data_IF_585452910032
#
_entry.id   IF_585452910032
#
_cell.length_a   1.000
_cell.length_b   1.000
_cell.length_c   1.000
_cell.angle_alpha   90.00
_cell.angle_beta   90.00
_cell.angle_gamma   90.00
#
_symmetry.space_group_name_H-M   'P 1'
#
loop_
_entity.id
_entity.type
_entity.pdbx_description
1 polymer ?
#
# COMPACT_ATOMS: atom_id res chain seq x y z
N UNK A 1 21.98 -16.63 7.93
CA UNK A 1 21.13 -15.91 6.11
C UNK A 1 19.57 -15.53 6.72
N UNK A 2 19.13 -14.21 6.91
CA UNK A 2 17.69 -13.79 7.05
C UNK A 2 17.65 -13.77 5.60
N UNK A 3 16.74 -14.75 4.89
CA UNK A 3 15.93 -14.19 3.18
C UNK A 3 15.22 -12.98 3.78
N UNK A 4 15.36 -12.21 2.99
CA UNK A 4 14.62 -11.21 2.89
C UNK A 4 12.77 -11.69 2.34
N UNK A 5 11.88 -11.21 2.92
CA UNK A 5 10.61 -11.59 2.51
C UNK A 5 10.53 -11.15 1.35
N UNK A 6 10.64 -12.21 0.32
CA UNK A 6 10.00 -11.07 -1.09
C UNK A 6 8.69 -11.08 -1.38
N UNK A 7 8.22 -9.39 -0.65
CA UNK A 7 7.07 -9.09 -1.02
C UNK A 7 7.07 -9.49 -2.63
N UNK A 8 6.04 -10.28 -3.36
CA UNK A 8 5.79 -10.11 -4.32
C UNK A 8 5.54 -8.90 -4.85
N UNK A 9 5.38 -8.63 -6.18
CA UNK A 9 4.66 -7.43 -6.80
C UNK A 9 3.22 -7.04 -6.10
N UNK A 10 2.63 -6.07 -5.68
CA UNK A 10 1.10 -5.75 -5.10
C UNK A 10 0.24 -7.14 -4.35
N UNK A 11 1.58 -7.36 -3.92
CA UNK A 11 0.63 -8.45 -2.44
C UNK A 11 0.25 -7.54 -1.56
N UNK A 12 -1.01 -7.28 -1.12
CA UNK A 12 -1.68 -6.76 -0.19
C UNK A 12 -0.99 -7.41 1.11
N UNK A 13 -0.32 -6.69 1.95
CA UNK A 13 0.15 -6.97 3.02
C UNK A 13 -0.56 -7.69 4.31
N UNK A 14 -1.89 -7.61 4.09
CA UNK A 14 -3.26 -8.43 4.72
C UNK A 14 -3.00 -10.11 4.21
N UNK A 15 -2.36 -10.08 3.37
CA UNK A 15 -2.61 -11.90 2.56
C UNK A 15 -1.03 -12.29 2.79
N UNK A 16 0.08 -11.42 2.87
CA UNK A 16 1.68 -11.59 3.34
C UNK A 16 1.48 -12.25 5.01
N UNK A 17 1.02 -10.93 5.80
CA UNK A 17 0.72 -11.46 7.11
C UNK A 17 0.25 -12.67 7.40
N UNK A 18 -1.24 -12.82 6.79
CA UNK A 18 -2.43 -14.08 6.98
C UNK A 18 -1.11 -15.39 6.43
N UNK A 19 -0.55 -14.94 5.40
CA UNK A 19 0.41 -16.48 4.65
C UNK A 19 1.27 -16.40 6.08
N UNK A 20 2.24 -15.64 6.31
CA UNK A 20 2.99 -15.09 7.44
C UNK A 20 2.45 -16.77 8.42
N UNK A 21 1.61 -15.63 9.35
CA UNK A 21 0.83 -16.16 10.63
C UNK A 21 0.58 -17.83 10.64
N UNK A 22 -0.10 -18.46 9.18
CA UNK A 22 -0.25 -19.60 9.26
C UNK A 22 0.59 -20.22 9.09
N UNK A 23 1.59 -20.42 7.98
CA UNK A 23 2.86 -21.23 8.07
C UNK A 23 3.61 -21.09 9.27
N UNK A 24 3.52 -19.59 10.27
CA UNK A 24 4.31 -20.31 11.08
C UNK A 24 3.90 -20.81 12.48
N UNK A 25 2.63 -20.72 12.70
CA UNK A 25 1.92 -21.25 13.59
C UNK A 25 1.55 -22.53 12.99
N UNK A 26 1.86 -23.13 11.92
CA UNK A 26 1.57 -24.37 11.49
C UNK A 26 1.47 -25.91 12.49
N UNK A 27 2.44 -25.61 13.84
CA UNK A 27 2.40 -26.77 15.06
C UNK A 27 1.18 -26.92 15.68
N UNK A 28 0.17 -24.98 15.51
CA UNK A 28 -0.74 -24.69 16.44
C UNK A 28 -1.81 -25.28 15.18
N UNK A 29 -1.75 -24.72 14.53
CA UNK A 29 -2.54 -24.98 13.11
C UNK A 29 -3.80 -26.36 12.86
N UNK A 30 -2.45 -27.29 13.06
CA UNK A 30 -2.53 -28.96 12.26
C UNK A 30 -3.95 -29.02 13.31
N UNK A 31 -3.90 -28.52 14.78
CA UNK A 31 -5.25 -28.69 15.71
C UNK A 31 -6.24 -27.45 15.25
N UNK A 32 -5.83 -26.77 14.78
CA UNK A 32 -7.24 -25.65 14.61
C UNK A 32 -7.29 -25.87 12.97
N UNK A 33 -6.99 -27.11 12.28
CA UNK A 33 -7.59 -27.41 10.98
C UNK A 33 -8.48 -28.63 11.08
N UNK A 34 -7.71 -29.38 12.17
CA UNK A 34 -9.48 -30.60 12.43
C UNK A 34 -10.30 -30.42 13.18
N UNK A 35 -10.24 -29.25 13.49
CA UNK A 35 -11.41 -29.38 14.80
C UNK A 35 -12.11 -27.11 14.90
N UNK A 36 -11.66 -26.21 13.98
CA UNK A 36 -12.14 -25.16 13.71
C UNK A 36 -12.68 -25.47 11.72
N UNK A 37 -13.61 -25.57 11.44
CA UNK A 37 -13.94 -25.58 9.84
C UNK A 37 -13.65 -24.16 9.29
N UNK A 38 -12.44 -24.75 8.97
CA UNK A 38 -11.00 -23.65 8.28
C UNK A 38 -12.00 -23.11 6.78
N UNK A 39 -13.57 -22.63 6.53
CA UNK A 39 -13.91 -22.13 5.73
C UNK A 39 -14.37 -20.53 6.79
N UNK A 40 -13.66 -20.15 7.85
CA UNK A 40 -13.68 -18.82 8.20
C UNK A 40 -12.29 -17.91 7.73
N UNK A 41 -12.56 -16.80 7.18
CA UNK A 41 -12.22 -15.63 6.76
C UNK A 41 -11.06 -15.46 7.84
N UNK A 42 -9.24 -15.54 8.07
CA UNK A 42 -8.94 -15.51 9.07
C UNK A 42 -8.94 -13.78 9.50
N UNK A 43 -8.79 -13.43 10.95
CA UNK A 43 -9.30 -12.58 11.87
C UNK A 43 -8.38 -11.69 11.84
N UNK A 44 -8.30 -11.22 10.58
CA UNK A 44 -6.99 -9.65 10.27
C UNK A 44 -7.85 -8.72 10.10
N UNK A 45 -7.69 -7.62 10.71
CA UNK A 45 -8.32 -6.47 10.32
C UNK A 45 -7.19 -5.32 10.43
N UNK A 46 -7.00 -4.37 9.58
CA UNK A 46 -6.32 -2.88 9.45
C UNK A 46 -6.68 -2.12 10.64
N UNK A 47 -5.79 -1.91 11.18
CA UNK A 47 -5.87 -0.69 12.35
C UNK A 47 -6.43 0.32 11.76
N UNK A 48 -7.00 1.45 12.25
CA UNK A 48 -8.04 2.70 11.76
C UNK A 48 -7.08 3.85 12.19
N UNK A 49 -5.86 3.85 12.77
CA UNK A 49 -4.93 4.97 12.87
C UNK A 49 -4.27 5.30 11.52
N UNK A 50 -4.28 6.45 10.97
CA UNK A 50 -3.66 7.10 9.39
C UNK A 50 -2.42 7.57 9.83
N UNK A 51 -1.94 7.18 10.84
CA UNK A 51 -0.06 7.61 11.01
C UNK A 51 0.48 6.54 11.41
N UNK A 52 0.07 5.02 11.17
CA UNK A 52 0.63 3.67 11.81
C UNK A 52 -0.31 3.03 10.83
N UNK A 53 0.79 1.86 10.08
CA UNK A 53 0.11 0.97 9.10
C UNK A 53 -0.02 -0.55 10.72
N UNK A 54 -0.67 -0.90 10.95
CA UNK A 54 -0.81 -2.06 11.80
C UNK A 54 -1.96 -3.01 11.43
N UNK A 55 -2.11 -4.08 11.82
CA UNK A 55 -3.44 -4.87 11.91
C UNK A 55 -3.41 -5.43 13.38
N UNK A 56 -4.89 -5.66 13.36
CA UNK A 56 -5.46 -6.29 14.87
C UNK A 56 -6.12 -7.85 14.23
N UNK A 57 -5.81 -8.97 15.20
CA UNK A 57 -5.83 -9.80 14.86
C UNK A 57 -6.57 -10.60 16.47
N UNK A 58 -7.88 -11.30 16.43
CA UNK A 58 -9.12 -11.59 17.28
C UNK A 58 -8.29 -13.19 16.94
N UNK A 59 -7.43 -13.91 17.25
CA UNK A 59 -7.56 -15.28 16.90
C UNK A 59 -6.98 -15.95 17.92
N UNK A 60 -6.58 -15.33 19.30
CA UNK A 60 -6.65 -15.43 20.51
C UNK A 60 -7.46 -15.40 21.36
N UNK A 61 -8.90 -14.89 20.79
CA UNK A 61 -10.03 -14.91 21.51
C UNK A 61 -10.98 -15.94 20.72
N UNK A 62 -10.66 -15.86 19.45
CA UNK A 62 -11.50 -17.71 18.75
C UNK A 62 -10.98 -18.56 19.25
N UNK A 63 -9.63 -18.89 19.49
CA UNK A 63 -9.10 -20.44 20.23
C UNK A 63 -9.46 -20.04 21.77
N UNK A 64 -9.61 -19.19 22.71
CA UNK A 64 -9.78 -19.41 23.62
C UNK A 64 -11.62 -19.71 23.75
N UNK A 65 -12.32 -19.67 23.07
CA UNK A 65 -13.55 -20.19 22.96
C UNK A 65 -13.73 -21.80 22.67
N UNK A 66 -12.77 -22.61 22.11
CA UNK A 66 -12.78 -23.76 21.83
C UNK A 66 -11.29 -24.60 23.25
N UNK A 67 -10.62 -23.90 23.43
CA UNK A 67 -9.75 -24.81 23.84
C UNK A 67 -9.79 -24.51 25.58
N UNK A 68 -10.82 -23.38 25.85
CA UNK A 68 -11.15 -23.01 27.25
C UNK A 68 -9.99 -22.43 28.10
N UNK A 69 -9.44 -22.35 27.58
CA UNK A 69 -7.62 -21.61 27.88
C UNK A 69 -8.18 -19.91 28.08
N UNK A 70 -8.01 -19.03 29.21
CA UNK A 70 -7.34 -18.05 29.20
C UNK A 70 -7.37 -17.17 27.74
N UNK A 71 -7.74 -15.99 26.98
CA UNK A 71 -7.62 -15.25 26.07
C UNK A 71 -5.82 -14.65 26.02
N UNK A 72 -5.85 -14.16 26.99
CA UNK A 72 -4.60 -13.40 27.29
C UNK A 72 -3.43 -14.48 27.60
N UNK A 73 -3.45 -15.81 27.82
CA UNK A 73 -2.62 -16.75 27.42
C UNK A 73 -2.27 -17.04 26.65
N UNK A 74 -3.61 -17.66 25.71
CA UNK A 74 -3.36 -17.45 24.19
C UNK A 74 -2.66 -16.97 23.41
N UNK A 75 -2.66 -15.37 23.18
CA UNK A 75 -2.40 -14.11 22.88
C UNK A 75 -0.72 -14.18 23.30
N UNK A 76 -0.49 -14.39 24.47
CA UNK A 76 1.23 -14.39 24.99
C UNK A 76 1.77 -15.63 24.35
N UNK A 77 1.41 -16.88 24.21
CA UNK A 77 1.88 -18.22 23.29
C UNK A 77 1.95 -17.53 22.03
N UNK A 78 0.89 -16.91 21.37
CA UNK A 78 0.85 -17.19 19.65
C UNK A 78 2.03 -15.73 19.82
N UNK A 79 2.36 -14.26 20.60
CA UNK A 79 3.39 -13.31 20.30
C UNK A 79 4.80 -13.77 20.75
N UNK A 80 4.80 -14.67 21.76
CA UNK A 80 6.05 -15.64 21.85
C UNK A 80 6.58 -16.51 20.80
N UNK A 81 6.00 -16.84 20.32
CA UNK A 81 6.22 -17.89 18.87
C UNK A 81 6.02 -16.49 17.63
N UNK A 82 5.69 -15.88 17.29
CA UNK A 82 5.75 -15.05 16.42
C UNK A 82 7.01 -14.13 16.17
N UNK A 83 7.20 -13.83 17.70
CA UNK A 83 8.60 -12.84 17.70
C UNK A 83 9.93 -13.39 17.80
N UNK A 84 9.42 -15.01 18.15
CA UNK A 84 11.01 -15.53 17.95
C UNK A 84 11.24 -16.19 16.60
N UNK A 85 10.32 -15.57 15.94
CA UNK A 85 10.51 -16.33 14.19
C UNK A 85 10.39 -15.31 13.49
N UNK A 86 10.03 -14.03 13.73
CA UNK A 86 9.64 -12.89 13.26
C UNK A 86 10.54 -11.66 13.10
N UNK A 87 11.49 -11.66 13.60
CA UNK A 87 12.72 -10.46 13.90
C UNK A 87 13.07 -9.85 12.51
N UNK A 88 12.40 -8.47 12.46
CA UNK A 88 12.83 -7.79 11.80
C UNK A 88 11.16 -7.52 10.72
N UNK A 89 10.28 -8.55 10.66
CA UNK A 89 8.86 -8.15 9.92
C UNK A 89 7.46 -7.62 10.58
N UNK A 90 7.46 -7.96 11.77
CA UNK A 90 6.46 -6.72 12.47
C UNK A 90 6.73 -6.78 14.12
N UNK A 91 6.15 -5.98 14.99
CA UNK A 91 6.75 -5.56 16.37
C UNK A 91 4.93 -6.02 16.54
N UNK A 92 4.81 -7.08 17.73
CA UNK A 92 3.65 -7.68 18.56
C UNK A 92 3.40 -7.26 19.79
N UNK A 93 2.32 -6.26 19.77
CA UNK A 93 1.31 -5.59 20.96
C UNK A 93 0.27 -6.61 21.42
N UNK A 94 -0.10 -7.03 22.81
CA UNK A 94 -1.17 -8.10 23.25
C UNK A 94 -1.92 -6.42 23.59
N UNK A 95 -3.27 -6.46 23.50
CA UNK A 95 -4.41 -5.45 23.69
C UNK A 95 -5.06 -6.65 24.82
N UNK A 96 -5.41 -6.25 25.84
CA UNK A 96 -6.98 -6.73 26.06
C UNK A 96 -8.35 -6.76 26.16
N UNK A 97 -9.07 -7.87 25.87
CA UNK A 97 -8.92 -8.82 26.42
C UNK A 97 -7.80 -10.03 25.81
N UNK A 98 -7.47 -9.77 24.38
CA UNK A 98 -6.53 -11.25 23.73
C UNK A 98 -6.49 -10.47 22.67
N UNK A 99 -6.28 -9.07 21.86
CA UNK A 99 -6.44 -8.83 21.14
C UNK A 99 -5.00 -8.68 20.18
N UNK A 100 -4.30 -8.80 19.34
CA UNK A 100 -3.07 -8.95 18.85
C UNK A 100 -2.75 -7.87 17.96
N UNK A 101 -1.78 -6.81 18.41
CA UNK A 101 -1.86 -5.58 17.13
C UNK A 101 0.09 -5.94 16.41
N UNK A 102 -0.71 -5.98 14.71
CA UNK A 102 0.93 -6.37 14.46
C UNK A 102 1.01 -5.02 13.91
N UNK A 103 2.47 -4.29 13.90
CA UNK A 103 2.75 -3.11 13.81
C UNK A 103 4.09 -3.87 13.18
N UNK A 104 3.68 -3.36 11.37
CA UNK A 104 4.84 -3.40 10.87
C UNK A 104 5.86 -3.05 10.71
N UNK A 105 7.46 -3.76 10.13
CA UNK A 105 8.71 -2.72 10.79
C UNK A 105 8.92 -1.40 9.07
N UNK A 106 9.77 -0.95 9.57
CA UNK A 106 9.60 -0.12 8.42
C UNK A 106 10.58 -0.41 7.36
N UNK A 107 11.51 -0.99 7.58
CA UNK A 107 11.94 -1.72 6.01
C UNK A 107 11.16 -2.64 5.57
N UNK A 108 9.92 -3.49 5.90
CA UNK A 108 9.09 -3.94 5.37
C UNK A 108 8.27 -3.32 4.15
N UNK A 109 7.96 -1.98 5.21
CA UNK A 109 6.91 -1.20 4.46
C UNK A 109 7.63 -0.57 3.64
N UNK A 110 9.44 -0.72 3.66
CA UNK A 110 10.10 0.28 2.48
C UNK A 110 9.98 -1.20 0.93
N UNK A 111 10.78 -2.14 1.88
CA UNK A 111 10.42 -3.05 0.69
C UNK A 111 8.84 -3.40 -0.64
N UNK A 112 7.70 -2.79 0.46
CA UNK A 112 6.62 -2.96 -0.21
C UNK A 112 5.75 -1.72 -1.05
N UNK A 113 6.08 -0.66 -0.39
CA UNK A 113 6.88 0.80 -1.55
C UNK A 113 7.13 0.61 -2.81
N UNK A 114 8.66 0.19 -2.60
CA UNK A 114 9.16 0.07 -3.89
C UNK A 114 8.79 -1.04 -4.68
N UNK A 115 8.30 -2.27 -4.44
CA UNK A 115 7.30 -2.91 -5.22
C UNK A 115 5.83 -2.50 -5.92
N UNK A 116 5.82 -1.67 -5.44
CA UNK A 116 4.67 -0.65 -6.37
C UNK A 116 5.29 0.01 -6.92
N UNK A 117 6.20 0.98 -6.63
CA UNK A 117 7.15 2.10 -7.65
C UNK A 117 7.59 1.09 -8.97
N UNK A 118 8.14 -0.38 -8.56
CA UNK A 118 8.77 -0.81 -9.74
C UNK A 118 8.23 -1.20 -10.74
N UNK A 119 6.80 -0.81 -10.82
CA UNK A 119 5.40 -1.35 -11.37
C UNK A 119 5.66 -0.83 -13.10
N UNK A 120 6.10 0.61 -13.06
CA UNK A 120 6.32 1.22 -14.37
C UNK A 120 7.53 2.72 -14.79
N UNK A 121 8.69 1.77 -14.66
CA UNK A 121 9.78 2.97 -15.55
C UNK A 121 9.70 2.87 -17.06
N UNK A 122 8.99 2.03 -17.51
CA UNK A 122 8.30 1.42 -19.07
C UNK A 122 7.38 1.52 -19.88
N UNK A 123 6.28 2.64 -19.02
CA UNK A 123 4.59 2.45 -19.72
C UNK A 123 4.38 4.24 -19.88
N UNK A 124 4.93 4.74 -19.44
CA UNK A 124 4.87 6.48 -20.19
C UNK A 124 4.61 5.92 -21.17
N UNK A 125 3.72 6.92 -22.50
CA UNK A 125 4.23 7.41 -23.82
C UNK A 125 5.69 8.37 -23.65
N UNK A 126 6.57 8.17 -23.92
CA UNK A 126 7.35 9.02 -24.08
C UNK A 126 7.46 9.51 -25.48
N UNK A 127 6.24 10.24 -26.29
CA UNK A 127 6.36 10.82 -27.51
C UNK A 127 6.61 12.16 -27.26
N UNK A 128 7.77 12.25 -27.11
CA UNK A 128 8.49 13.17 -27.69
C UNK A 128 8.51 13.18 -28.96
N UNK A 129 7.52 13.53 -30.27
CA UNK A 129 7.53 12.84 -31.55
C UNK A 129 6.84 13.97 -31.76
N UNK A 130 7.14 15.01 -33.45
CA UNK A 130 6.55 16.00 -33.68
C UNK A 130 5.08 15.65 -34.10
N UNK A 131 4.09 16.26 -33.87
CA UNK A 131 3.42 16.90 -34.35
C UNK A 131 2.85 16.84 -35.89
N UNK A 132 3.44 16.12 -36.87
CA UNK A 132 2.54 15.75 -38.14
C UNK A 132 1.33 16.16 -38.40
N UNK A 133 1.24 17.57 -38.34
CA UNK A 133 -0.24 18.23 -39.05
C UNK A 133 -0.88 17.08 -39.93
N UNK A 134 -1.42 16.05 -39.47
CA UNK A 134 -2.35 14.79 -40.79
C UNK A 134 -4.13 15.69 -39.94
N UNK A 135 -4.96 15.85 -41.07
CA UNK A 135 -6.22 16.59 -40.70
C UNK A 135 -6.53 14.87 -40.80
N UNK A 136 -6.98 14.22 -40.21
CA UNK A 136 -8.05 13.35 -39.75
C UNK A 136 -9.01 13.50 -38.37
N UNK A 137 -10.29 14.04 -38.98
CA UNK A 137 -11.47 13.92 -37.87
C UNK A 137 -11.00 12.43 -37.41
N UNK A 138 -10.90 12.78 -36.09
CA UNK A 138 -10.95 11.60 -34.77
C UNK A 138 -12.70 12.33 -34.08
N UNK A 139 -13.56 11.25 -34.22
CA UNK A 139 -14.57 11.15 -33.55
C UNK A 139 -14.11 11.12 -31.90
N UNK A 140 -14.42 12.45 -31.21
CA UNK A 140 -14.13 12.55 -29.85
C UNK A 140 -15.64 11.59 -29.49
N UNK A 141 -15.49 10.38 -29.03
CA UNK A 141 -16.32 9.57 -28.64
C UNK A 141 -15.97 9.30 -26.78
N UNK A 142 -15.33 10.40 -26.64
CA UNK A 142 -15.44 10.19 -24.82
C UNK A 142 -16.44 10.22 -24.22
N UNK A 143 -16.68 9.14 -23.69
CA UNK A 143 -17.72 8.73 -22.67
C UNK A 143 -17.92 9.75 -21.82
N UNK A 144 -18.80 10.54 -21.66
CA UNK A 144 -18.51 11.65 -20.53
C UNK A 144 -18.23 11.38 -18.79
N UNK A 145 -16.83 11.45 -18.67
CA UNK A 145 -16.34 10.85 -16.99
C UNK A 145 -17.81 11.33 -16.24
N UNK A 146 -18.07 10.78 -15.59
CA UNK A 146 -19.00 10.61 -14.32
C UNK A 146 -18.24 12.02 -13.38
N UNK A 147 -18.74 13.11 -13.10
CA UNK A 147 -18.21 14.19 -12.50
C UNK A 147 -17.62 13.88 -11.32
N UNK A 148 -18.20 12.59 -10.22
CA UNK A 148 -17.82 12.14 -9.22
C UNK A 148 -16.35 11.43 -9.22
N UNK A 149 -16.02 10.86 -10.69
CA UNK A 149 -14.79 10.36 -10.72
C UNK A 149 -13.81 11.60 -11.20
N UNK A 150 -14.22 12.85 -11.87
CA UNK A 150 -13.22 13.92 -12.30
C UNK A 150 -11.93 13.96 -11.06
N UNK A 151 -11.95 14.28 -10.35
CA UNK A 151 -11.51 14.34 -9.00
C UNK A 151 -9.75 13.05 -8.48
N UNK A 152 -10.22 11.56 -9.25
CA UNK A 152 -9.97 11.12 -9.40
C UNK A 152 -8.71 10.95 -10.14
N UNK A 153 -9.18 11.35 -11.63
CA UNK A 153 -8.60 11.21 -12.76
C UNK A 153 -7.25 12.37 -12.55
N UNK A 154 -7.81 13.61 -12.29
CA UNK A 154 -7.04 15.07 -12.25
C UNK A 154 -5.77 14.20 -11.01
N UNK A 155 -6.29 13.97 -10.23
CA UNK A 155 -4.73 12.99 -9.16
C UNK A 155 -4.01 12.40 -10.06
N UNK A 156 -4.92 11.21 -10.84
CA UNK A 156 -3.94 10.29 -11.53
C UNK A 156 -3.09 10.76 -12.47
N UNK A 157 -3.26 11.93 -13.44
CA UNK A 157 -2.80 12.64 -14.36
C UNK A 157 -1.53 13.59 -13.54
N UNK A 158 -2.07 14.27 -12.40
CA UNK A 158 -1.05 15.38 -11.68
C UNK A 158 0.23 14.84 -10.79
N UNK A 159 0.41 12.99 -10.90
CA UNK A 159 1.04 12.11 -10.21
C UNK A 159 1.86 12.12 -11.62
N UNK A 160 1.17 11.93 -13.07
CA UNK A 160 2.06 11.68 -14.53
C UNK A 160 2.90 13.18 -14.39
N UNK A 161 1.94 14.06 -14.57
CA UNK A 161 3.13 15.32 -14.46
C UNK A 161 4.21 15.85 -13.49
N UNK A 162 4.12 15.11 -12.35
CA UNK A 162 5.08 15.42 -11.72
C UNK A 162 6.09 14.42 -11.31
N UNK A 163 5.74 13.27 -12.05
CA UNK A 163 6.80 11.93 -12.50
C UNK A 163 7.55 12.71 -13.43
N UNK A 164 7.24 12.94 -14.63
CA UNK A 164 7.87 13.61 -15.68
C UNK A 164 8.60 14.88 -15.34
N UNK A 165 8.12 15.34 -14.48
CA UNK A 165 9.03 16.51 -13.87
C UNK A 165 10.50 16.15 -13.10
N UNK A 166 9.67 15.09 -12.23
CA UNK A 166 11.25 14.28 -11.39
C UNK A 166 12.02 13.71 -12.38
N UNK A 167 11.55 13.05 -13.14
CA UNK A 167 12.55 12.64 -14.46
C UNK A 167 13.19 13.48 -15.34
N UNK A 168 12.56 14.86 -15.47
CA UNK A 168 13.52 15.83 -16.60
C UNK A 168 14.30 16.36 -15.19
N UNK A 169 14.21 16.44 -13.99
CA UNK A 169 15.12 17.65 -13.22
C UNK A 169 15.91 16.14 -12.38
N UNK A 170 16.20 14.73 -12.87
CA UNK A 170 16.87 13.89 -12.92
C UNK A 170 16.95 13.32 -11.51
N UNK A 171 15.88 13.44 -10.47
CA UNK A 171 15.29 13.75 -9.00
C UNK A 171 15.40 11.94 -9.09
N UNK A 172 14.62 10.92 -10.32
CA UNK A 172 14.26 9.75 -10.64
C UNK A 172 14.81 9.01 -11.52
N UNK A 173 15.42 8.16 -11.47
CA UNK A 173 15.94 7.43 -12.96
C UNK A 173 15.75 6.01 -12.69
N UNK A 174 15.31 5.00 -13.64
CA UNK A 174 14.88 3.61 -14.04
C UNK A 174 15.79 2.89 -12.51
N UNK A 175 17.70 3.24 -12.75
CA UNK A 175 18.40 2.54 -12.31
C UNK A 175 18.60 2.36 -11.41
N UNK A 176 17.96 3.34 -10.39
CA UNK A 176 18.05 3.93 -8.90
C UNK A 176 17.00 3.39 -8.07
N UNK A 177 17.28 2.53 -7.21
CA UNK A 177 16.18 2.11 -6.19
C UNK A 177 15.97 3.69 -5.28
N UNK A 178 14.78 3.80 -4.59
CA UNK A 178 14.03 4.60 -4.30
C UNK A 178 14.50 4.70 -3.09
N UNK A 179 15.27 6.05 -2.29
CA UNK A 179 15.38 5.52 -0.69
C UNK A 179 14.66 5.72 0.36
N UNK A 180 13.75 4.94 0.02
CA UNK A 180 12.86 5.04 1.42
C UNK A 180 13.09 5.35 2.69
N UNK A 181 14.40 4.87 2.86
CA UNK A 181 15.21 4.21 4.63
C UNK A 181 15.70 5.38 5.33
N UNK A 182 16.12 5.86 6.06
CA UNK A 182 17.06 6.45 6.70
C UNK A 182 18.64 5.51 6.92
N UNK A 183 19.66 6.12 7.49
CA UNK A 183 20.60 5.35 7.88
C UNK A 183 19.85 4.22 9.38
N UNK A 184 18.86 4.95 9.74
CA UNK A 184 18.51 4.12 10.90
C UNK A 184 17.61 3.49 10.92
N UNK A 185 17.50 2.32 9.24
CA UNK A 185 16.44 1.71 8.80
C UNK A 185 15.39 1.95 9.02
N UNK A 186 14.52 3.32 9.13
CA UNK A 186 13.29 4.09 9.43
C UNK A 186 12.76 4.76 8.07
N UNK A 187 11.51 4.99 8.50
CA UNK A 187 10.96 5.54 6.67
C UNK A 187 11.25 6.69 7.00
N UNK A 188 11.82 7.37 5.52
CA UNK A 188 12.00 8.91 5.56
C UNK A 188 11.25 9.82 6.31
N UNK A 189 10.08 9.63 6.30
CA UNK A 189 8.49 10.03 5.72
C UNK A 189 8.49 10.49 7.56
N UNK A 190 8.07 11.69 8.06
CA UNK A 190 7.98 12.28 9.24
C UNK A 190 6.47 13.13 8.90
N UNK A 191 6.03 13.92 8.07
CA UNK A 191 4.79 14.78 7.80
C UNK A 191 3.33 13.82 8.15
N UNK A 192 2.24 13.82 8.70
CA UNK A 192 1.16 12.89 9.21
C UNK A 192 0.42 12.71 7.62
N UNK A 193 0.59 13.61 6.28
CA UNK A 193 0.56 13.31 5.91
C UNK A 193 0.59 12.46 4.72
N UNK A 194 2.63 12.34 4.57
CA UNK A 194 2.82 10.88 3.76
C UNK A 194 2.36 9.89 4.64
N UNK A 195 2.40 9.90 5.85
CA UNK A 195 2.14 8.92 6.86
C UNK A 195 0.73 7.65 6.50
N UNK A 196 0.02 9.44 6.39
CA UNK A 196 -1.96 9.11 6.07
C UNK A 196 -1.75 8.74 4.35
N UNK A 197 -0.77 8.72 3.67
CA UNK A 197 -0.75 8.29 2.15
C UNK A 197 -0.47 6.98 2.15
N UNK A 198 0.40 6.69 2.70
CA UNK A 198 1.04 5.31 2.57
C UNK A 198 -0.10 4.70 3.45
N UNK A 199 -0.86 4.59 4.41
CA UNK A 199 -1.59 4.33 5.23
C UNK A 199 -3.19 3.67 3.70
N UNK A 200 -3.17 4.75 3.10
CA UNK A 200 -4.74 4.53 2.36
C UNK A 200 -3.77 4.04 0.75
N UNK A 201 -2.79 3.79 0.76
CA UNK A 201 -2.47 3.11 -0.73
C UNK A 201 -2.61 1.82 -0.06
N UNK A 202 -1.82 1.71 1.50
CA UNK A 202 -2.10 0.00 1.94
C UNK A 202 -3.38 -0.24 1.77
N UNK A 203 -3.89 0.52 2.52
CA UNK A 203 -5.93 -0.45 2.68
C UNK A 203 -6.20 -0.59 1.13
N UNK A 204 -5.93 0.25 0.14
CA UNK A 204 -6.48 -0.21 -1.31
C UNK A 204 -5.86 -0.92 -1.79
N UNK A 205 -4.85 -1.56 -1.38
CA UNK A 205 -4.13 -2.49 -2.18
C UNK A 205 -4.54 -3.68 -1.27
N UNK A 206 -4.79 -3.90 -0.01
CA UNK A 206 -5.38 -4.75 0.51
C UNK A 206 -6.95 -4.88 0.01
N UNK A 207 -7.66 -3.97 0.22
CA UNK A 207 -9.04 -4.58 -0.67
C UNK A 207 -9.40 -4.94 -2.32
N UNK A 208 -7.96 -4.30 -3.06
CA UNK A 208 -7.92 -4.65 -4.45
C UNK A 208 -7.89 -6.46 -4.31
N UNK A 209 -7.16 -7.03 -3.38
CA UNK A 209 -6.53 -7.77 -3.49
C UNK A 209 -6.90 -8.91 -2.65
N UNK A 210 -7.46 -8.79 -1.29
CA UNK A 210 -8.37 -9.29 -0.48
C UNK A 210 -9.66 -9.18 -0.55
N UNK A 211 -10.23 -9.02 -1.54
CA UNK A 211 -12.10 -8.81 -1.51
C UNK A 211 -12.59 -10.06 -2.23
N UNK A 212 -13.04 -11.41 -1.92
CA UNK A 212 -13.44 -12.08 -1.85
C UNK A 212 -15.02 -12.09 -2.49
N UNK A 213 -15.65 -10.80 -2.17
CA UNK A 213 -16.81 -10.21 -2.84
C UNK A 213 -16.78 -8.75 -3.12
N UNK A 214 -15.92 -8.01 -4.40
CA UNK A 214 -16.15 -7.23 -5.10
C UNK A 214 -17.20 -6.36 -5.33
N UNK A 215 -18.67 -7.32 -4.61
CA UNK A 215 -19.67 -6.07 -4.79
C UNK A 215 -19.93 -5.60 -3.84
N UNK A 216 -19.64 -5.38 -2.53
CA UNK A 216 -19.85 -4.80 -1.07
C UNK A 216 -18.92 -3.18 -1.51
N UNK A 217 -18.07 -3.45 -2.28
CA UNK A 217 -16.86 -2.19 -2.05
C UNK A 217 -17.35 -1.21 -2.95
N UNK A 218 -17.87 0.00 -2.15
CA UNK A 218 -17.81 1.05 -2.93
C UNK A 218 -16.36 1.81 -3.83
N UNK A 219 -15.97 1.53 -4.50
CA UNK A 219 -14.64 2.12 -5.33
C UNK A 219 -14.63 3.00 -5.63
N UNK A 220 -15.59 3.85 -5.83
CA UNK A 220 -15.69 5.19 -6.11
C UNK A 220 -15.21 6.13 -4.63
N UNK A 221 -16.11 5.40 -3.82
CA UNK A 221 -15.47 6.15 -2.38
C UNK A 221 -14.05 5.76 -1.82
N UNK A 222 -13.69 4.81 -2.60
CA UNK A 222 -12.39 4.49 -2.17
C UNK A 222 -10.94 5.20 -2.78
N UNK A 223 -11.52 5.32 -4.37
CA UNK A 223 -10.78 6.07 -5.40
C UNK A 223 -10.63 7.58 -4.63
N UNK A 224 -12.02 8.24 -4.44
CA UNK A 224 -12.03 9.55 -4.39
C UNK A 224 -10.94 9.41 -2.77
N UNK A 225 -11.00 8.71 -1.72
CA UNK A 225 -10.26 9.61 -0.82
C UNK A 225 -9.11 8.78 -0.91
N UNK A 226 -8.56 7.72 -1.60
CA UNK A 226 -6.75 8.12 -2.04
C UNK A 226 -6.66 9.05 -2.83
N UNK A 227 -7.51 9.87 -3.73
CA UNK A 227 -7.13 10.87 -4.28
C UNK A 227 -7.12 12.49 -3.41
N UNK A 228 -7.85 12.03 -2.89
CA UNK A 228 -8.16 13.41 -1.59
C UNK A 228 -6.53 12.71 -0.55
N UNK A 229 -6.41 12.10 -0.63
CA UNK A 229 -5.08 12.14 0.41
C UNK A 229 -3.72 12.40 -0.26
N UNK A 230 -3.86 11.73 -1.16
CA UNK A 230 -2.67 12.24 -2.44
C UNK A 230 -2.55 14.08 -2.33
N UNK A 231 -3.89 14.29 -2.36
CA UNK A 231 -3.71 15.96 -2.67
C UNK A 231 -3.67 16.96 -1.08
N UNK A 232 -3.99 15.83 -0.10
CA UNK A 232 -3.57 16.82 1.10
C UNK A 232 -1.91 15.80 0.94
N UNK A 233 -1.34 15.32 0.86
CA UNK A 233 0.13 15.08 0.52
C UNK A 233 0.92 16.33 0.01
N UNK A 234 0.72 16.50 -1.81
CA UNK A 234 0.81 17.25 -2.34
C UNK A 234 1.04 18.79 -1.96
N UNK A 235 -0.59 19.03 -1.43
CA UNK A 235 -0.18 20.51 -0.38
C UNK A 235 0.69 20.83 0.37
N UNK A 236 0.67 20.01 1.42
CA UNK A 236 1.75 19.98 2.45
C UNK A 236 2.96 19.51 2.27
N UNK A 237 3.11 18.64 1.56
CA UNK A 237 4.68 18.03 1.59
C UNK A 237 5.22 18.73 0.26
N UNK A 238 6.44 19.76 0.30
CA UNK A 238 7.11 20.29 -1.36
C UNK A 238 8.40 19.11 -1.52
N UNK A 239 8.10 18.87 -2.41
CA UNK A 239 9.14 18.03 -3.37
C UNK A 239 10.22 18.77 -3.80
N UNK A 240 9.78 20.05 -4.67
CA UNK A 240 10.82 20.54 -4.86
C UNK A 240 11.27 22.05 -4.37
N UNK A 241 12.39 22.72 -4.43
CA UNK A 241 13.08 23.90 -3.59
C UNK A 241 14.16 23.31 -2.79
N UNK A 242 14.01 24.04 -1.55
CA UNK A 242 14.92 23.82 -1.07
C UNK A 242 15.03 22.31 -0.24
N UNK A 243 14.06 21.43 -0.32
CA UNK A 243 13.73 20.00 -0.35
C UNK A 243 14.80 19.38 -0.76
N UNK A 244 14.88 19.70 -2.33
CA UNK A 244 15.88 19.25 -3.04
C UNK A 244 17.10 19.65 -3.35
N UNK A 245 17.09 20.83 -2.85
CA UNK A 245 18.97 21.44 -2.32
C UNK A 245 19.49 20.46 -1.34
N UNK A 246 18.55 20.63 -0.29
CA UNK A 246 19.30 20.35 0.87
C UNK A 246 18.97 19.26 1.43
N UNK A 247 17.79 17.96 0.98
CA UNK A 247 17.91 16.90 1.61
C UNK A 247 17.07 15.81 0.05
N UNK A 248 17.67 15.70 -1.23
CA UNK A 248 17.38 15.30 -2.19
C UNK A 248 16.64 13.55 -1.88
N UNK A 249 17.63 12.93 -1.07
CA UNK A 249 16.85 11.09 -0.65
C UNK A 249 15.58 11.41 -0.82
N UNK A 250 15.23 12.29 0.47
CA UNK A 250 13.63 13.13 0.70
C UNK A 250 12.78 12.82 -0.16
N UNK A 251 13.75 14.06 -1.10
CA UNK A 251 13.07 14.44 -2.52
C UNK A 251 12.22 13.53 -3.39
N UNK A 252 13.26 12.48 -3.25
CA UNK A 252 13.13 11.06 -3.90
C UNK A 252 12.33 10.38 -3.29
N UNK A 253 12.31 10.39 -2.24
CA UNK A 253 11.36 9.20 -1.75
C UNK A 253 9.55 9.73 -1.29
N UNK A 254 9.45 11.06 -1.67
CA UNK A 254 8.45 11.85 -1.75
C UNK A 254 7.81 11.57 -3.29
N UNK A 255 8.99 11.40 -4.23
CA UNK A 255 8.19 11.07 -5.88
C UNK A 255 8.14 9.23 -5.67
N UNK A 256 8.67 9.01 -4.87
CA UNK A 256 8.71 7.39 -5.15
C UNK A 256 6.92 7.08 -4.16
N UNK A 257 6.67 8.00 -3.41
CA UNK A 257 5.14 8.11 -2.72
C UNK A 257 3.93 8.29 -3.88
N UNK A 258 4.40 9.60 -5.09
CA UNK A 258 3.49 9.80 -6.13
C UNK A 258 3.71 8.75 -7.22
N UNK A 259 4.86 8.27 -7.30
CA UNK A 259 4.96 6.82 -8.19
C UNK A 259 4.25 5.83 -7.99
N UNK A 260 4.24 5.25 -6.61
CA UNK A 260 3.13 4.53 -5.84
C UNK A 260 1.75 4.63 -5.92
N UNK A 261 1.43 5.62 -5.61
CA UNK A 261 0.34 6.50 -5.86
C UNK A 261 -0.27 6.33 -7.77
N UNK A 262 0.46 6.83 -8.11
CA UNK A 262 -0.19 6.66 -9.64
C UNK A 262 -0.59 5.38 -9.91
N UNK A 263 0.36 4.46 -9.86
CA UNK A 263 0.35 3.05 -10.20
C UNK A 263 -1.04 2.57 -9.52
N UNK A 264 -1.31 2.98 -8.15
CA UNK A 264 -2.57 2.25 -7.88
C UNK A 264 -3.65 3.10 -8.46
N UNK A 265 -3.66 3.94 -8.23
CA UNK A 265 -4.76 4.72 -8.83
C UNK A 265 -4.94 4.56 -10.43
N UNK A 266 -4.24 4.28 -11.32
CA UNK A 266 -4.67 3.53 -12.46
C UNK A 266 -4.70 2.48 -12.67
N UNK A 267 -4.84 1.62 -11.25
CA UNK A 267 -5.35 0.32 -11.40
C UNK A 267 -6.28 0.28 -11.26
N UNK A 268 -6.87 1.63 -9.78
CA UNK A 268 -8.41 1.32 -9.70
C UNK A 268 -9.33 2.32 -10.82
N UNK A 269 -8.93 2.75 -11.44
CA UNK A 269 -9.19 3.41 -12.72
C UNK A 269 -10.08 2.45 -13.72
N UNK A 270 -8.39 1.67 -14.10
CA UNK A 270 -8.73 1.10 -15.38
C UNK A 270 -9.39 -0.65 -14.52
N UNK A 271 -9.49 -1.14 -13.42
CA UNK A 271 -9.66 -2.41 -12.79
C UNK A 271 -10.96 -2.75 -12.33
N UNK A 272 -11.41 -1.08 -11.60
CA UNK A 272 -12.78 -1.25 -10.77
C UNK A 272 -13.98 -0.58 -11.10
N UNK A 273 -12.98 0.80 -11.74
CA UNK A 273 -14.12 2.03 -12.05
C UNK A 273 -14.28 1.43 -13.85
N UNK A 274 -13.57 0.85 -14.50
CA UNK A 274 -13.73 0.73 -16.34
C UNK A 274 -13.03 1.62 -17.11
N UNK A 275 -12.79 2.59 -16.21
CA UNK A 275 -12.14 3.88 -16.78
C UNK A 275 -11.13 4.09 -17.14
N UNK A 276 -10.38 4.60 -18.38
CA UNK A 276 -9.65 4.40 -19.22
C UNK A 276 -8.61 6.01 -17.94
N UNK A 277 -7.54 5.56 -17.58
CA UNK A 277 -6.12 6.17 -16.76
C UNK A 277 -5.46 7.08 -18.21
N UNK A 278 -5.99 8.58 -18.06
CA UNK A 278 -5.44 9.47 -18.63
C UNK A 278 -3.78 10.04 -18.28
N UNK A 279 -3.08 10.36 -19.34
CA UNK A 279 -1.88 10.72 -18.82
C UNK A 279 -1.87 12.70 -18.65
N UNK A 280 -3.11 12.97 -19.47
CA UNK A 280 -2.69 14.32 -19.75
C UNK A 280 -4.47 15.04 -20.13
N UNK A 281 -4.84 15.98 -19.30
CA UNK A 281 -6.15 16.15 -19.44
C UNK A 281 -6.25 18.22 -19.91
#
# INVERSE_FOLDING_TARGET
>A
MHKKPLVSRYVAIKRFLCSYITLKLSIYTKTIKRECPINQKFPLSKGRDKNRVFYITGLALQLAKYEKIPSMEIANAIASHLSANSAGVFSIQIVPPGWIHLKLAHPVLADWLQSLAESRWGAYPLQGGQRTKDKGETENNQCPMPDALFPVQYAHVRCCSLLRLGEQEGLITSDKAIPWLNNQQELCFHHPTELCLINELVKVVDELECSDSSALVKWEKVALALSQAFENFWRDCRIWGEIKANSPELAQARLGLVLATQSVLRRLLEEKLNIFALYEL
#
